data_IF_563338696991
#
_entry.id   IF_563338696991
#
_cell.length_a   1.000
_cell.length_b   1.000
_cell.length_c   1.000
_cell.angle_alpha   90.00
_cell.angle_beta   90.00
_cell.angle_gamma   90.00
#
_symmetry.space_group_name_H-M   'P 1'
#
loop_
_entity.id
_entity.type
_entity.pdbx_description
1 polymer ?
#
# COMPACT_ATOMS: atom_id res chain seq x y z
N UNK A 1 -40.83 -13.41 -41.04
CA UNK A 1 -40.36 -11.98 -40.31
C UNK A 1 -40.57 -12.51 -38.89
N UNK A 2 -39.09 -12.41 -38.17
CA UNK A 2 -38.92 -12.13 -36.49
C UNK A 2 -38.13 -11.36 -36.76
N UNK A 3 -38.24 -9.90 -35.89
CA UNK A 3 -36.93 -9.10 -35.35
C UNK A 3 -36.58 -9.65 -34.68
N UNK A 4 -34.80 -9.86 -34.21
CA UNK A 4 -34.22 -9.85 -33.18
C UNK A 4 -33.43 -8.59 -32.92
N UNK A 5 -34.18 -8.56 -31.41
CA UNK A 5 -33.66 -6.98 -30.50
C UNK A 5 -32.24 -7.26 -30.32
N UNK A 6 -30.88 -6.70 -30.30
CA UNK A 6 -29.61 -6.98 -29.94
C UNK A 6 -29.83 -6.01 -28.87
N UNK A 7 -29.55 -6.89 -27.82
CA UNK A 7 -28.56 -5.75 -25.98
C UNK A 7 -27.67 -5.92 -26.30
N UNK A 8 -27.09 -4.56 -26.74
CA UNK A 8 -25.62 -4.50 -25.79
C UNK A 8 -25.42 -4.26 -24.71
N UNK A 9 -24.72 -5.40 -23.82
CA UNK A 9 -24.28 -5.53 -22.88
C UNK A 9 -22.57 -5.25 -22.68
N UNK A 10 -22.14 -4.09 -22.42
CA UNK A 10 -21.12 -3.63 -21.81
C UNK A 10 -20.71 -3.55 -20.78
N UNK A 11 -18.94 -3.53 -20.44
CA UNK A 11 -18.34 -4.47 -19.00
C UNK A 11 -18.46 -5.09 -18.63
N UNK A 12 -17.98 -6.24 -19.19
CA UNK A 12 -17.54 -7.63 -18.57
C UNK A 12 -16.03 -7.63 -18.36
N UNK A 13 -15.78 -7.20 -17.05
CA UNK A 13 -14.02 -7.05 -16.60
C UNK A 13 -13.99 -8.77 -16.58
N UNK A 14 -13.42 -9.25 -17.24
CA UNK A 14 -13.02 -10.44 -17.63
C UNK A 14 -11.95 -11.08 -16.12
N UNK A 15 -12.62 -11.25 -15.05
CA UNK A 15 -12.11 -12.06 -14.28
C UNK A 15 -10.67 -12.86 -14.87
N UNK A 16 -9.45 -12.83 -14.63
CA UNK A 16 -8.55 -13.60 -15.92
C UNK A 16 -8.21 -14.88 -14.56
N UNK A 17 -8.95 -16.49 -14.86
CA UNK A 17 -8.41 -17.69 -13.90
C UNK A 17 -7.00 -17.99 -14.26
N UNK A 18 -6.48 -17.73 -13.11
CA UNK A 18 -4.19 -17.96 -13.14
C UNK A 18 -4.47 -19.13 -14.26
N UNK A 19 -4.20 -18.94 -15.10
CA UNK A 19 -2.83 -20.08 -15.48
C UNK A 19 -1.74 -20.28 -15.00
N UNK A 20 -1.26 -21.51 -14.67
CA UNK A 20 -0.11 -21.97 -14.09
C UNK A 20 1.31 -21.36 -14.28
N UNK A 21 2.21 -20.75 -14.00
CA UNK A 21 3.41 -19.85 -14.16
C UNK A 21 3.91 -20.86 -15.09
N UNK A 22 4.06 -19.75 -16.51
CA UNK A 22 5.15 -20.01 -17.50
C UNK A 22 5.59 -18.56 -18.31
N UNK A 23 6.53 -18.83 -18.07
CA UNK A 23 8.05 -17.80 -18.16
C UNK A 23 7.96 -16.48 -18.39
N UNK A 24 8.50 -16.62 -16.58
CA UNK A 24 8.41 -15.54 -16.10
C UNK A 24 10.72 -14.52 -17.08
N UNK A 25 9.66 -13.39 -18.25
CA UNK A 25 9.99 -12.61 -18.70
C UNK A 25 10.47 -11.30 -18.34
N UNK A 26 11.50 -11.26 -17.96
CA UNK A 26 12.22 -9.26 -17.33
C UNK A 26 11.71 -8.66 -18.81
N UNK A 27 11.27 -8.79 -19.86
CA UNK A 27 11.07 -8.22 -21.18
C UNK A 27 11.14 -6.63 -21.17
N UNK A 28 10.43 -6.12 -19.95
CA UNK A 28 10.33 -4.46 -20.09
C UNK A 28 11.80 -4.08 -20.16
N UNK A 29 13.05 -5.17 -19.53
CA UNK A 29 14.13 -4.17 -19.04
C UNK A 29 15.36 -4.91 -20.07
N UNK A 30 14.67 -6.10 -21.50
CA UNK A 30 15.37 -6.33 -22.72
C UNK A 30 15.71 -5.14 -23.73
N UNK A 31 17.35 -5.11 -23.04
CA UNK A 31 17.37 -4.05 -24.46
C UNK A 31 18.27 -4.24 -25.58
N UNK A 32 17.73 -5.87 -25.48
CA UNK A 32 17.77 -6.37 -26.91
C UNK A 32 19.28 -7.09 -27.45
N UNK A 33 20.30 -7.02 -26.14
CA UNK A 33 21.22 -8.09 -25.94
C UNK A 33 21.08 -9.68 -25.76
N UNK A 34 19.89 -10.07 -25.51
CA UNK A 34 19.51 -11.64 -25.48
C UNK A 34 19.97 -12.09 -23.82
N UNK A 35 20.41 -11.04 -22.91
CA UNK A 35 20.38 -11.10 -21.84
C UNK A 35 19.30 -11.75 -20.50
N UNK A 36 18.36 -11.03 -21.05
CA UNK A 36 16.68 -11.36 -20.35
C UNK A 36 16.41 -12.30 -20.68
N UNK A 37 16.68 -13.50 -21.71
CA UNK A 37 16.18 -14.94 -21.86
C UNK A 37 15.75 -16.04 -20.68
N UNK A 38 17.16 -15.61 -19.76
CA UNK A 38 17.72 -16.63 -18.61
C UNK A 38 17.21 -16.34 -17.56
N UNK A 39 16.71 -15.07 -17.14
CA UNK A 39 16.49 -14.43 -15.63
C UNK A 39 16.29 -14.89 -14.79
N UNK A 40 16.34 -16.31 -14.20
CA UNK A 40 17.02 -16.71 -12.99
C UNK A 40 17.63 -16.21 -11.86
N UNK A 41 18.23 -14.88 -11.86
CA UNK A 41 18.21 -14.40 -11.41
C UNK A 41 17.19 -12.56 -10.88
N UNK A 42 16.44 -12.38 -11.82
CA UNK A 42 15.44 -11.38 -10.86
C UNK A 42 15.07 -11.57 -9.62
N UNK A 43 15.26 -10.54 -8.86
CA UNK A 43 14.64 -11.08 -7.33
C UNK A 43 12.96 -11.41 -7.63
N UNK A 44 12.10 -10.52 -8.11
CA UNK A 44 10.85 -10.96 -8.06
C UNK A 44 10.23 -11.15 -10.12
N UNK A 45 10.61 -12.38 -10.41
CA UNK A 45 10.74 -12.78 -11.90
C UNK A 45 9.16 -13.26 -12.07
N UNK A 46 8.76 -12.55 -13.02
CA UNK A 46 7.07 -12.86 -13.47
C UNK A 46 6.03 -12.13 -12.58
N UNK A 47 6.15 -11.04 -11.72
CA UNK A 47 5.90 -10.30 -10.97
C UNK A 47 4.73 -9.32 -12.01
N UNK A 48 3.89 -8.41 -11.79
CA UNK A 48 2.83 -7.77 -12.23
C UNK A 48 3.58 -6.50 -13.54
N UNK A 49 3.89 -6.25 -14.69
CA UNK A 49 4.18 -5.44 -15.59
C UNK A 49 3.92 -4.02 -15.16
N UNK A 50 4.58 -2.80 -15.40
CA UNK A 50 4.49 -1.73 -14.92
C UNK A 50 5.36 -0.76 -16.18
N UNK A 51 5.45 0.72 -15.06
CA UNK A 51 6.71 1.73 -15.99
C UNK A 51 7.70 1.25 -15.57
N UNK A 52 8.50 1.18 -16.46
CA UNK A 52 10.23 1.30 -16.14
C UNK A 52 10.29 2.94 -15.47
N UNK A 53 10.64 2.91 -14.44
CA UNK A 53 11.42 4.00 -14.27
C UNK A 53 12.38 4.45 -14.76
N UNK A 54 12.67 6.29 -15.31
CA UNK A 54 13.78 6.81 -15.94
C UNK A 54 14.90 7.28 -14.95
N UNK A 55 16.26 6.96 -15.36
CA UNK A 55 16.97 7.11 -14.14
C UNK A 55 18.07 5.84 -14.68
N UNK A 56 19.29 6.06 -13.62
CA UNK A 56 20.61 5.26 -13.54
C UNK A 56 20.13 3.77 -12.59
N UNK A 57 19.61 3.96 -12.03
CA UNK A 57 18.52 2.80 -11.14
C UNK A 57 16.81 2.91 -11.71
N UNK A 58 16.58 1.15 -12.11
CA UNK A 58 15.18 0.63 -12.07
C UNK A 58 14.54 0.11 -11.40
N UNK A 59 13.25 -0.22 -11.70
CA UNK A 59 12.48 -1.46 -11.24
C UNK A 59 12.70 -1.37 -9.29
N UNK A 60 13.24 -2.28 -8.92
CA UNK A 60 13.00 -2.08 -7.71
C UNK A 60 14.53 -1.65 -7.19
N UNK A 61 15.06 -0.89 -7.75
CA UNK A 61 15.94 -0.01 -7.10
C UNK A 61 15.92 1.11 -7.72
N UNK A 62 14.65 1.85 -8.32
CA UNK A 62 14.31 2.82 -8.61
C UNK A 62 14.28 3.26 -7.17
N UNK A 63 14.66 4.88 -7.33
CA UNK A 63 15.14 5.42 -6.52
C UNK A 63 14.02 5.92 -5.60
N UNK A 64 14.20 5.85 -4.37
CA UNK A 64 13.18 6.20 -2.58
C UNK A 64 13.57 7.25 -2.31
N UNK A 65 14.38 8.36 -2.48
CA UNK A 65 14.86 9.33 -1.79
C UNK A 65 15.94 9.56 -2.90
N UNK A 66 15.81 11.39 -2.75
CA UNK A 66 16.72 12.26 -3.40
C UNK A 66 16.93 11.97 -4.97
N UNK A 67 16.62 11.55 -5.83
CA UNK A 67 16.51 11.46 -7.62
C UNK A 67 17.26 12.27 -7.74
N UNK A 68 18.27 11.37 -9.01
CA UNK A 68 19.13 12.43 -9.64
C UNK A 68 18.11 13.35 -11.14
N UNK A 69 18.53 14.64 -11.19
CA UNK A 69 18.02 15.26 -11.92
C UNK A 69 17.82 14.77 -13.10
N UNK A 70 16.24 14.50 -13.71
CA UNK A 70 15.41 14.12 -14.93
C UNK A 70 15.23 12.13 -14.47
N UNK A 71 15.71 11.94 -13.51
CA UNK A 71 14.96 10.86 -13.01
C UNK A 71 14.24 10.48 -12.48
N UNK A 72 13.15 9.37 -12.29
CA UNK A 72 12.09 9.17 -11.64
C UNK A 72 12.16 8.81 -10.21
N UNK A 73 11.67 9.06 -9.08
CA UNK A 73 11.59 8.29 -7.63
C UNK A 73 9.99 7.50 -7.63
N UNK A 74 10.30 6.32 -6.57
CA UNK A 74 9.15 5.36 -6.19
C UNK A 74 8.43 5.37 -4.70
N UNK A 75 7.68 5.84 -4.74
CA UNK A 75 6.39 6.57 -3.79
C UNK A 75 5.64 5.04 -3.49
N UNK A 76 5.33 5.40 -1.88
CA UNK A 76 3.59 4.33 -1.71
C UNK A 76 2.27 5.00 -2.82
N UNK A 77 1.68 3.79 -2.92
CA UNK A 77 0.88 4.32 -3.70
C UNK A 77 -0.09 4.96 -3.36
N UNK A 78 -1.15 5.49 -3.55
CA UNK A 78 -1.97 6.12 -3.67
C UNK A 78 -3.61 5.73 -3.13
N UNK A 79 -3.74 4.66 -3.91
CA UNK A 79 -4.95 3.75 -4.48
C UNK A 79 -4.73 2.57 -3.37
N UNK A 80 -3.69 2.56 -3.25
CA UNK A 80 -3.75 1.24 -1.57
C UNK A 80 -3.91 2.04 -0.24
N UNK A 81 -4.43 3.50 -0.27
CA UNK A 81 -4.76 4.89 1.37
C UNK A 81 -5.99 3.78 1.91
N UNK A 82 -6.37 3.82 2.88
CA UNK A 82 -7.58 3.37 3.20
C UNK A 82 -8.55 4.27 2.58
N UNK A 83 -9.65 3.67 1.73
CA UNK A 83 -11.17 4.35 1.50
C UNK A 83 -10.91 4.65 -0.13
N UNK A 84 -10.15 4.40 -0.74
CA UNK A 84 -9.35 4.77 -2.38
C UNK A 84 -10.24 3.84 -2.77
N UNK A 85 -10.99 4.67 -4.28
CA UNK A 85 -11.74 3.63 -5.06
C UNK A 85 -11.38 2.23 -5.56
N UNK A 86 -10.37 2.10 -5.06
CA UNK A 86 -9.50 0.67 -5.36
C UNK A 86 -9.53 -0.01 -4.10
N UNK A 87 -9.25 0.37 -3.19
CA UNK A 87 -9.20 -0.12 -2.15
C UNK A 87 -10.68 -0.62 -1.93
N UNK A 88 -11.80 0.38 -2.18
CA UNK A 88 -13.39 0.22 -2.01
C UNK A 88 -13.92 -1.25 -2.64
N UNK A 89 -12.96 -1.28 -3.45
CA UNK A 89 -13.46 -2.37 -5.10
C UNK A 89 -13.32 -3.61 -4.61
N UNK A 90 -11.61 -3.60 -3.71
CA UNK A 90 -11.03 -4.69 -3.58
C UNK A 90 -11.84 -5.45 -2.16
N UNK A 91 -12.56 -4.61 -1.15
CA UNK A 91 -13.34 -4.72 0.01
C UNK A 91 -14.62 -5.50 -0.81
N UNK A 92 -15.64 -4.42 -1.61
CA UNK A 92 -16.52 -5.28 -2.31
C UNK A 92 -16.13 -6.86 -3.02
N UNK A 93 -15.39 -6.81 -3.53
CA UNK A 93 -14.51 -8.21 -3.99
C UNK A 93 -15.04 -9.10 -3.76
N UNK A 94 -13.74 -9.09 -1.99
CA UNK A 94 -13.89 -9.89 -0.95
C UNK A 94 -14.76 -10.16 -0.41
N UNK A 95 -15.73 -9.40 0.11
CA UNK A 95 -17.59 -9.28 0.72
C UNK A 95 -17.98 -10.08 0.03
N UNK A 96 -18.05 -9.68 -0.96
CA UNK A 96 -18.86 -10.76 -2.24
C UNK A 96 -18.35 -11.78 -2.47
N UNK A 97 -17.35 -12.34 -2.00
CA UNK A 97 -16.87 -14.00 -2.53
C UNK A 97 -17.10 -14.67 -1.10
N UNK A 98 -16.46 -13.80 -0.34
CA UNK A 98 -16.77 -15.01 1.13
C UNK A 98 -18.15 -14.47 2.20
N UNK A 99 -18.85 -13.65 1.72
CA UNK A 99 -19.88 -13.54 2.30
C UNK A 99 -19.52 -12.47 3.71
N UNK A 100 -18.58 -12.27 4.17
CA UNK A 100 -18.13 -11.60 5.22
C UNK A 100 -18.37 -9.73 4.83
N UNK A 101 -18.14 -8.73 5.68
CA UNK A 101 -18.41 -7.36 6.08
C UNK A 101 -17.06 -6.94 6.33
N UNK A 102 -15.80 -6.65 5.94
CA UNK A 102 -14.71 -5.63 6.51
C UNK A 102 -14.48 -4.90 5.40
N UNK A 103 -13.55 -3.84 6.03
CA UNK A 103 -12.50 -2.42 5.36
C UNK A 103 -11.28 -3.59 4.85
N UNK A 104 -10.55 -3.07 4.31
CA UNK A 104 -9.22 -2.97 3.77
C UNK A 104 -8.30 -2.18 3.95
N UNK A 105 -6.79 -2.42 4.08
CA UNK A 105 -6.14 -1.44 4.17
C UNK A 105 -4.32 -1.85 4.07
N UNK A 106 -3.63 -0.93 4.46
CA UNK A 106 -2.26 -1.65 4.30
C UNK A 106 -1.43 -0.60 5.13
N UNK A 107 -0.30 -0.73 5.54
CA UNK A 107 0.17 -0.31 6.50
C UNK A 107 1.82 -0.65 7.20
N UNK A 108 2.08 -0.39 8.60
CA UNK A 108 3.04 -1.03 9.06
C UNK A 108 2.93 -1.69 10.71
N UNK A 109 2.79 -3.57 10.22
CA UNK A 109 3.01 -3.90 11.64
C UNK A 109 3.32 -4.07 12.25
N UNK A 110 3.65 -3.62 14.10
CA UNK A 110 5.14 -3.86 14.81
C UNK A 110 5.37 -5.23 15.69
N UNK A 111 5.71 -6.23 13.92
CA UNK A 111 6.27 -7.85 14.88
C UNK A 111 8.15 -7.04 14.72
N UNK A 112 8.58 -7.39 16.16
CA UNK A 112 10.09 -7.86 15.78
C UNK A 112 10.11 -9.75 15.98
N UNK A 113 9.29 -10.42 16.01
CA UNK A 113 9.49 -11.94 16.26
C UNK A 113 9.06 -12.60 14.83
N UNK A 114 8.97 -11.88 13.83
CA UNK A 114 8.59 -12.21 12.55
C UNK A 114 10.11 -12.09 11.83
N UNK A 115 10.53 -12.68 11.48
CA UNK A 115 11.57 -12.72 9.83
C UNK A 115 11.36 -11.83 9.03
N UNK A 116 10.31 -11.54 9.08
CA UNK A 116 10.28 -10.37 7.62
C UNK A 116 9.95 -9.23 8.60
N UNK A 117 9.79 -9.29 9.87
CA UNK A 117 8.91 -8.26 10.71
C UNK A 117 7.68 -7.76 10.15
N UNK A 118 6.87 -8.86 9.69
CA UNK A 118 5.44 -8.81 9.32
C UNK A 118 5.28 -8.03 8.34
N UNK A 119 6.44 -8.23 6.77
CA UNK A 119 5.79 -7.76 5.75
C UNK A 119 5.39 -8.70 4.74
N UNK A 120 4.31 -8.63 4.45
CA UNK A 120 3.18 -9.26 3.38
C UNK A 120 2.75 -9.46 3.96
N UNK A 121 2.69 -10.08 5.52
CA UNK A 121 1.46 -10.25 5.87
C UNK A 121 0.36 -9.83 6.40
N UNK A 122 -1.33 -10.25 6.42
CA UNK A 122 -2.13 -9.66 6.68
C UNK A 122 -2.94 -10.00 8.01
N UNK A 123 -3.66 -9.23 8.71
CA UNK A 123 -3.76 -9.06 10.13
C UNK A 123 -5.46 -8.88 10.12
N UNK A 124 -6.47 -9.46 10.61
CA UNK A 124 -7.84 -9.24 10.96
C UNK A 124 -7.56 -8.75 12.16
N UNK A 125 -8.39 -7.31 12.16
CA UNK A 125 -8.88 -6.57 13.85
C UNK A 125 -9.96 -6.17 13.65
N UNK A 126 -10.94 -6.03 15.07
CA UNK A 126 -11.89 -5.53 15.56
C UNK A 126 -11.17 -4.11 16.20
N UNK A 127 -11.66 -2.98 15.71
CA UNK A 127 -11.31 -1.48 16.57
C UNK A 127 -12.35 -0.93 16.86
N UNK A 128 -11.87 -0.37 17.96
CA UNK A 128 -13.07 0.47 18.89
C UNK A 128 -13.61 1.53 17.84
N UNK A 129 -15.08 2.08 17.33
CA UNK A 129 -15.68 2.75 16.91
C UNK A 129 -15.49 2.80 15.16
N UNK A 130 -15.20 1.95 14.45
CA UNK A 130 -15.23 1.08 13.46
C UNK A 130 -16.88 0.02 13.78
N UNK A 131 -17.41 0.35 12.23
CA UNK A 131 -18.34 -0.31 12.11
C UNK A 131 -18.74 -1.48 11.56
N UNK A 132 -16.85 -2.10 11.06
CA UNK A 132 -16.97 -3.70 10.63
C UNK A 132 -15.10 -3.59 10.98
N UNK A 133 -14.95 -4.88 10.97
CA UNK A 133 -13.57 -5.39 11.35
C UNK A 133 -12.79 -4.60 9.74
N UNK A 134 -11.37 -3.90 10.45
CA UNK A 134 -10.15 -4.14 9.51
C UNK A 134 -9.22 -5.34 8.75
N UNK A 135 -8.75 -5.77 7.91
CA UNK A 135 -7.78 -6.36 7.02
C UNK A 135 -7.04 -5.88 6.56
N UNK A 136 -5.82 -5.90 7.26
CA UNK A 136 -4.65 -5.69 6.67
C UNK A 136 -3.57 -5.88 6.28
N UNK A 137 -3.00 -5.32 4.98
CA UNK A 137 -1.48 -5.87 4.54
C UNK A 137 -0.38 -5.08 5.44
N UNK A 138 0.55 -6.17 6.05
CA UNK A 138 1.61 -5.02 6.34
C UNK A 138 2.74 -5.32 4.54
N UNK A 139 3.23 -3.07 4.70
CA UNK A 139 3.84 -3.04 3.44
C UNK A 139 5.05 -2.75 3.67
N UNK A 140 5.27 -1.81 4.95
CA UNK A 140 6.11 -1.15 5.83
C UNK A 140 6.78 -2.05 6.89
N UNK A 141 7.79 -1.39 7.00
CA UNK A 141 8.76 -1.52 8.61
C UNK A 141 8.83 -0.31 9.82
N UNK A 142 8.54 0.21 10.92
CA UNK A 142 8.72 1.04 11.29
C UNK A 142 9.54 0.68 12.81
N UNK A 143 10.99 1.08 12.89
CA UNK A 143 10.79 1.02 14.60
C UNK A 143 10.35 1.69 15.67
N UNK A 144 9.33 2.26 15.35
CA UNK A 144 8.91 2.91 16.10
C UNK A 144 6.87 2.51 16.43
N UNK A 145 7.21 1.18 15.53
CA UNK A 145 5.88 0.32 15.59
C UNK A 145 6.11 -0.67 16.31
N UNK A 146 5.63 -0.95 17.28
CA UNK A 146 5.77 -2.04 18.38
C UNK A 146 5.00 -3.07 18.85
N UNK A 147 4.70 -4.00 18.99
CA UNK A 147 3.79 -5.13 19.63
C UNK A 147 2.72 -5.03 18.81
N UNK A 148 1.31 -5.52 19.33
CA UNK A 148 0.18 -5.32 18.74
C UNK A 148 -0.22 -4.06 18.29
N UNK A 149 0.61 -3.18 17.50
CA UNK A 149 0.13 -1.84 17.06
C UNK A 149 -0.08 -1.96 15.35
N UNK A 150 -0.61 -1.30 14.82
CA UNK A 150 -1.25 -1.34 13.46
C UNK A 150 -0.63 0.29 13.07
N UNK A 151 -0.19 0.67 12.16
CA UNK A 151 -0.34 2.24 11.40
C UNK A 151 -0.78 2.09 9.43
N UNK A 152 -1.66 2.95 9.98
CA UNK A 152 -2.36 2.26 8.83
C UNK A 152 -2.17 3.60 7.62
N UNK A 153 -2.55 2.97 6.65
CA UNK A 153 -2.43 4.22 5.37
C UNK A 153 -3.50 4.96 5.16
N UNK A 154 -3.67 6.00 5.63
CA UNK A 154 -5.01 6.96 5.87
C UNK A 154 -4.27 8.10 5.46
N UNK A 155 -5.41 8.51 4.32
CA UNK A 155 -4.82 10.14 3.62
C UNK A 155 -4.96 11.42 4.97
N UNK A 156 -3.38 11.99 4.82
CA UNK A 156 -2.81 13.01 5.48
C UNK A 156 -3.11 12.16 7.28
N UNK A 157 -2.47 11.04 7.32
CA UNK A 157 -2.30 10.25 8.71
C UNK A 157 -0.95 11.09 9.08
N UNK A 158 -0.26 11.91 8.56
CA UNK A 158 0.95 12.43 8.60
C UNK A 158 2.36 11.38 8.60
N UNK A 159 3.09 12.47 8.06
CA UNK A 159 4.63 12.10 7.53
C UNK A 159 4.99 11.22 8.55
N UNK A 160 5.12 11.57 9.48
CA UNK A 160 6.12 10.43 10.80
C UNK A 160 7.54 11.39 10.49
N UNK A 161 8.22 10.70 10.37
CA UNK A 161 10.16 10.47 10.15
C UNK A 161 10.34 11.12 9.07
N UNK A 162 9.94 10.94 7.81
CA UNK A 162 10.13 11.26 6.38
C UNK A 162 8.95 11.70 5.87
N UNK A 163 9.27 12.98 5.30
CA UNK A 163 7.77 13.71 4.38
C UNK A 163 8.95 13.67 2.96
N UNK A 164 7.90 12.40 2.04
CA UNK A 164 8.14 12.24 0.94
C UNK A 164 6.77 13.06 0.19
N UNK A 165 5.70 13.16 0.93
CA UNK A 165 4.68 13.71 0.54
C UNK A 165 4.56 15.15 -0.18
N UNK A 166 5.37 15.77 0.87
CA UNK A 166 5.39 17.60 0.25
C UNK A 166 6.73 18.38 0.70
N UNK A 167 6.62 19.41 0.22
CA UNK A 167 7.93 19.53 0.77
C UNK A 167 9.48 19.70 -0.41
N UNK A 168 9.03 18.97 -0.96
CA UNK A 168 10.14 18.57 -1.93
C UNK A 168 10.29 20.18 -2.78
N UNK A 169 11.86 20.09 -3.33
CA UNK A 169 12.40 21.04 -4.58
C UNK A 169 11.74 21.07 -6.05
N UNK A 170 10.88 20.04 -5.99
CA UNK A 170 10.36 19.80 -7.48
C UNK A 170 9.32 18.74 -6.66
N UNK A 171 8.25 19.24 -6.68
CA UNK A 171 6.71 18.39 -6.66
C UNK A 171 6.09 17.90 -7.66
N UNK A 172 6.20 16.71 -7.97
CA UNK A 172 5.67 15.09 -8.91
C UNK A 172 7.06 14.97 -9.49
N UNK A 173 8.42 15.17 -8.76
CA UNK A 173 9.49 14.86 -9.02
C UNK A 173 10.15 13.98 -7.44
N UNK A 174 10.73 14.73 -6.39
CA UNK A 174 11.28 14.30 -5.34
C UNK A 174 9.83 14.15 -4.13
N UNK A 175 8.92 14.88 -4.41
CA UNK A 175 8.00 14.77 -3.58
C UNK A 175 6.38 14.58 -4.35
N UNK A 176 5.67 14.22 -3.96
CA UNK A 176 4.35 13.85 -4.57
C UNK A 176 3.39 15.14 -4.87
N UNK A 177 2.86 15.96 -3.53
CA UNK A 177 1.83 16.81 -3.68
C UNK A 177 2.59 18.11 -3.46
N UNK A 178 1.96 19.05 -3.96
CA UNK A 178 2.80 20.76 -3.85
C UNK A 178 2.89 21.23 -2.34
N UNK A 179 3.61 21.62 -1.67
CA UNK A 179 3.66 21.89 -0.23
C UNK A 179 4.90 22.73 -0.22
N UNK A 180 4.72 23.96 1.17
CA UNK A 180 5.92 23.92 1.95
C UNK A 180 6.76 22.53 3.17
N UNK A 181 7.81 22.87 2.66
CA UNK A 181 8.33 21.28 3.72
C UNK A 181 8.35 22.08 5.53
N UNK A 182 7.34 21.74 5.92
CA UNK A 182 7.06 21.94 7.46
C UNK A 182 5.93 20.65 7.59
N UNK A 183 7.26 20.20 9.36
CA UNK A 183 6.26 19.18 9.56
C UNK A 183 4.45 19.68 10.30
N UNK A 184 4.31 20.49 10.56
CA UNK A 184 2.94 21.33 10.08
C UNK A 184 2.03 21.35 9.01
N UNK A 185 3.03 21.10 7.50
CA UNK A 185 2.89 21.35 6.55
C UNK A 185 0.81 20.87 6.18
N UNK A 186 0.26 19.80 6.80
CA UNK A 186 -1.05 19.47 6.64
C UNK A 186 -1.49 19.23 7.97
N UNK A 187 -0.92 19.53 8.78
CA UNK A 187 -1.28 18.68 10.35
C UNK A 187 -0.14 18.58 11.01
N UNK A 188 -0.44 17.34 12.21
CA UNK A 188 0.47 17.35 13.07
C UNK A 188 1.53 16.30 12.02
N UNK A 189 2.67 16.62 12.52
CA UNK A 189 4.23 15.43 11.94
C UNK A 189 3.82 14.18 12.25
N UNK A 190 3.23 13.78 13.07
CA UNK A 190 2.34 12.28 13.83
C UNK A 190 1.11 12.57 13.30
N UNK A 191 0.35 12.04 12.94
CA UNK A 191 -1.28 11.87 12.79
C UNK A 191 -1.97 12.90 12.06
N UNK A 192 -1.16 13.40 11.33
CA UNK A 192 -1.73 14.60 10.20
C UNK A 192 -3.00 16.02 11.12
N UNK A 193 -4.31 15.65 10.74
CA UNK A 193 -5.36 16.74 10.92
C UNK A 193 -5.68 16.34 12.53
N UNK A 194 -6.08 16.88 13.28
CA UNK A 194 -6.80 16.69 14.42
C UNK A 194 -8.43 16.21 14.38
N UNK A 195 -8.91 17.07 13.08
CA UNK A 195 -10.37 16.77 12.82
C UNK A 195 -11.14 16.90 11.58
N UNK A 196 -12.15 16.30 11.20
CA UNK A 196 -12.57 16.16 9.81
C UNK A 196 -12.05 17.40 8.85
N UNK A 197 -13.45 18.39 9.41
CA UNK A 197 -13.07 19.38 9.19
C UNK A 197 -11.80 20.44 8.67
N UNK A 198 -10.56 19.50 8.96
CA UNK A 198 -9.47 20.40 8.52
C UNK A 198 -9.09 19.64 6.97
N UNK A 199 -9.50 18.61 6.89
CA UNK A 199 -8.98 17.88 5.47
C UNK A 199 -9.48 18.64 4.23
N UNK A 200 -10.62 19.52 4.57
CA UNK A 200 -10.71 20.29 3.50
C UNK A 200 -9.22 21.39 2.77
N UNK A 201 -8.35 21.81 4.11
CA UNK A 201 -7.07 22.41 3.94
C UNK A 201 -6.04 21.44 3.19
N UNK A 202 -6.43 20.06 2.79
CA UNK A 202 -5.40 19.70 2.10
C UNK A 202 -5.00 19.69 0.44
N UNK A 203 -4.29 19.86 -0.30
CA UNK A 203 -4.09 19.77 -1.54
C UNK A 203 -5.07 18.37 -1.96
N UNK A 204 -5.81 19.00 -3.25
CA UNK A 204 -6.62 17.73 -3.82
C UNK A 204 -5.87 16.34 -4.45
N UNK A 205 -4.92 17.08 -5.13
CA UNK A 205 -4.58 15.83 -5.88
C UNK A 205 -2.91 16.44 -5.42
N UNK A 206 -2.02 15.08 -6.09
CA UNK A 206 -0.35 15.39 -6.69
C UNK A 206 -0.55 16.10 -7.30
N UNK A 207 1.02 16.63 -7.54
CA UNK A 207 1.71 17.13 -8.82
C UNK A 207 1.27 16.93 -10.26
N UNK A 208 1.41 15.41 -10.19
CA UNK A 208 1.07 14.89 -11.52
C UNK A 208 0.04 14.33 -10.97
N UNK A 209 -1.56 14.87 -11.37
CA UNK A 209 -3.16 14.29 -11.01
C UNK A 209 -3.43 13.30 -11.87
N UNK A 210 -2.73 13.28 -13.14
CA UNK A 210 -4.35 12.99 -14.03
C UNK A 210 -4.54 11.56 -13.77
N UNK A 211 -3.84 10.71 -13.06
CA UNK A 211 -4.06 9.28 -12.44
C UNK A 211 -4.78 9.18 -11.27
N UNK A 212 -5.04 9.83 -10.61
CA UNK A 212 -5.87 10.40 -9.25
C UNK A 212 -6.72 10.98 -9.62
N UNK A 213 -7.19 11.41 -10.43
CA UNK A 213 -8.50 12.01 -11.06
C UNK A 213 -9.28 11.40 -11.67
N UNK A 214 -8.47 10.62 -12.52
CA UNK A 214 -9.12 8.99 -13.20
C UNK A 214 -9.80 8.03 -12.74
N UNK A 215 -9.17 7.61 -11.36
CA UNK A 215 -9.65 6.84 -10.79
C UNK A 215 -10.49 7.19 -9.60
N UNK A 216 -10.87 8.79 -9.37
CA UNK A 216 -11.94 9.35 -9.16
C UNK A 216 -11.48 9.29 -7.56
N UNK A 217 -10.30 9.63 -6.70
CA UNK A 217 -9.55 9.83 -5.62
C UNK A 217 -9.70 10.88 -5.26
N UNK A 218 -9.41 11.58 -4.30
CA UNK A 218 -8.70 12.92 -4.10
C UNK A 218 -7.95 12.75 -2.41
N UNK A 219 -7.14 13.40 -2.33
CA UNK A 219 -6.65 13.71 -0.63
C UNK A 219 -7.07 13.93 0.35
N UNK A 220 -8.64 15.06 0.03
CA UNK A 220 -9.30 15.17 0.92
C UNK A 220 -10.38 14.64 1.51
N UNK A 221 -11.41 13.66 0.33
CA UNK A 221 -11.81 12.57 0.45
C UNK A 221 -11.34 11.52 1.04
N UNK A 222 -10.16 11.00 0.68
CA UNK A 222 -9.38 10.14 1.49
C UNK A 222 -9.22 10.37 3.51
N UNK A 223 -8.41 11.61 3.81
CA UNK A 223 -8.46 12.23 4.64
C UNK A 223 -9.42 12.05 5.51
N UNK A 224 -10.64 12.54 5.37
CA UNK A 224 -12.04 12.48 5.76
C UNK A 224 -13.00 11.03 5.64
N UNK A 225 -12.72 10.01 4.89
CA UNK A 225 -13.20 8.88 4.83
C UNK A 225 -11.88 8.29 6.38
N UNK A 226 -11.46 8.61 6.91
CA UNK A 226 -10.46 7.80 7.95
C UNK A 226 -11.69 8.09 9.64
N UNK A 227 -11.85 9.56 9.39
CA UNK A 227 -12.85 9.64 10.40
C UNK A 227 -13.89 9.21 9.79
N UNK A 228 -14.80 9.50 9.06
CA UNK A 228 -16.37 8.59 8.87
C UNK A 228 -16.58 7.07 9.09
N UNK A 229 -15.24 5.99 9.06
CA UNK A 229 -15.40 5.28 9.62
C UNK A 229 -14.19 4.66 10.43
N UNK A 230 -14.58 5.86 12.03
CA UNK A 230 -13.77 5.62 12.74
C UNK A 230 -12.41 4.69 13.09
N UNK A 231 -10.98 4.95 12.07
CA UNK A 231 -10.14 4.74 11.85
C UNK A 231 -9.36 5.27 12.25
N UNK A 232 -9.75 7.05 12.43
CA UNK A 232 -9.24 7.66 13.30
C UNK A 232 -10.26 8.89 13.74
N UNK A 233 -9.83 9.03 15.26
CA UNK A 233 -11.19 9.77 15.87
C UNK A 233 -10.73 11.44 15.88
N UNK A 234 -11.54 12.39 16.22
CA UNK A 234 -11.54 14.10 16.13
C UNK A 234 -10.79 14.47 17.49
N UNK A 235 -10.21 15.31 17.59
CA UNK A 235 -9.05 15.82 18.40
C UNK A 235 -7.64 14.81 18.57
N UNK A 236 -8.02 14.22 17.26
CA UNK A 236 -6.32 13.88 17.25
C UNK A 236 -6.19 12.35 17.27
N UNK A 237 -7.63 11.66 18.23
CA UNK A 237 -7.54 10.08 18.80
C UNK A 237 -6.85 8.87 17.85
N UNK A 238 -6.24 8.01 18.40
CA UNK A 238 -5.82 6.90 18.06
C UNK A 238 -6.80 5.72 18.13
N UNK A 239 -7.82 5.22 17.50
CA UNK A 239 -8.79 3.58 17.94
C UNK A 239 -7.72 2.67 18.54
N UNK A 240 -8.53 2.03 19.29
CA UNK A 240 -8.23 0.84 20.55
C UNK A 240 -8.61 -0.27 18.93
N UNK A 241 -7.34 -1.46 19.02
CA UNK A 241 -7.45 -2.49 18.64
C UNK A 241 -7.92 -3.55 19.62
N UNK A 242 -8.88 -4.04 19.73
CA UNK A 242 -9.15 -4.61 20.12
C UNK A 242 -8.96 -6.66 20.25
N UNK A 243 -9.06 -6.99 19.14
CA UNK A 243 -8.25 -7.66 18.71
C UNK A 243 -8.11 -8.22 17.23
N UNK A 244 -6.71 -8.89 17.48
CA UNK A 244 -6.18 -8.88 16.25
C UNK A 244 -5.67 -10.62 16.09
N UNK A 245 -5.72 -10.92 14.38
CA UNK A 245 -5.06 -12.46 14.39
C UNK A 245 -4.55 -12.18 13.39
N UNK A 246 -3.45 -13.00 12.80
CA UNK A 246 -2.62 -13.26 11.18
C UNK A 246 -3.99 -14.19 10.71
N UNK A 247 -4.15 -13.23 8.94
CA UNK A 247 -4.98 -14.35 8.21
C UNK A 247 -4.05 -14.34 6.89
N UNK A 248 -4.72 -15.38 6.01
CA UNK A 248 -4.18 -15.69 4.98
C UNK A 248 -4.48 -14.32 3.94
N UNK A 249 -3.56 -14.08 3.41
CA UNK A 249 -3.86 -12.44 2.46
C UNK A 249 -4.97 -12.17 1.68
N UNK A 250 -6.04 -11.59 1.90
CA UNK A 250 -6.96 -11.72 0.38
C UNK A 250 -6.47 -11.88 -0.88
N UNK A 251 -7.04 -11.89 -1.77
CA UNK A 251 -6.16 -12.32 -3.23
C UNK A 251 -6.28 -10.78 -3.68
N UNK A 252 -7.58 -9.66 -3.32
CA UNK A 252 -7.66 -8.65 -3.83
C UNK A 252 -6.45 -7.38 -2.93
N UNK A 253 -5.99 -7.75 -1.86
CA UNK A 253 -5.04 -6.88 -1.45
C UNK A 253 -4.04 -7.66 -1.90
N UNK A 254 -3.56 -8.56 -2.44
CA UNK A 254 -2.48 -9.18 -2.60
C UNK A 254 -2.33 -8.59 -4.20
N UNK A 255 -3.04 -8.41 -5.29
CA UNK A 255 -3.07 -8.11 -6.22
C UNK A 255 -3.42 -6.48 -6.45
N UNK A 256 -3.54 -5.41 -5.39
CA UNK A 256 -2.94 -4.07 -5.17
C UNK A 256 -1.87 -4.03 -4.60
N UNK A 257 -1.08 -4.79 -4.00
CA UNK A 257 0.58 -4.12 -3.58
C UNK A 257 1.14 -5.61 -4.30
N UNK A 258 1.08 -6.57 -4.77
CA UNK A 258 2.17 -7.49 -5.30
C UNK A 258 2.63 -8.30 -4.56
N UNK A 259 2.37 -8.09 -3.31
CA UNK A 259 2.84 -8.69 -2.18
C UNK A 259 1.94 -9.90 -1.75
N UNK A 260 2.94 -11.45 -1.60
CA UNK A 260 2.69 -12.62 -0.92
C UNK A 260 3.52 -13.50 -0.32
N UNK A 261 3.03 -13.69 0.67
CA UNK A 261 3.75 -14.52 1.67
C UNK A 261 3.54 -16.12 1.01
N UNK A 262 4.44 -16.94 1.21
CA UNK A 262 4.12 -18.58 0.91
C UNK A 262 4.20 -19.55 1.90
N UNK A 263 3.88 -18.48 3.74
CA UNK A 263 3.57 -18.96 4.88
C UNK A 263 2.45 -18.82 5.20
N UNK A 264 1.76 -18.13 4.44
CA UNK A 264 0.22 -17.51 4.92
C UNK A 264 -0.49 -18.65 5.24
N UNK A 265 -1.67 -18.23 6.29
CA UNK A 265 -2.65 -19.26 6.24
C UNK A 265 -3.34 -19.87 4.98
N UNK A 266 -3.32 -21.69 4.97
CA UNK A 266 -4.11 -22.47 3.68
C UNK A 266 -5.20 -21.49 3.49
N UNK A 267 -6.07 -21.22 4.36
CA UNK A 267 -7.25 -20.92 3.93
C UNK A 267 -7.67 -19.20 4.60
N UNK A 268 -8.49 -18.41 4.16
CA UNK A 268 -8.98 -17.41 4.94
C UNK A 268 -10.03 -17.75 6.42
N UNK A 269 -9.51 -18.04 7.40
CA UNK A 269 -10.54 -18.12 8.85
C UNK A 269 -9.76 -17.25 9.72
N UNK A 270 -10.52 -16.90 10.68
CA UNK A 270 -10.02 -15.87 11.91
C UNK A 270 -9.81 -17.18 12.77
N UNK A 271 -9.29 -17.78 13.20
CA UNK A 271 -8.68 -18.93 14.64
C UNK A 271 -7.55 -17.73 15.65
N UNK A 272 -8.08 -18.23 16.67
CA UNK A 272 -7.99 -17.76 17.60
C UNK A 272 -7.11 -15.68 17.95
N UNK A 273 -7.86 -15.45 17.33
CA UNK A 273 -6.96 -13.43 17.59
C UNK A 273 -6.91 -13.48 19.27
N UNK A 274 -5.97 -12.77 19.14
CA UNK A 274 -5.49 -12.10 20.21
C UNK A 274 -6.06 -11.21 20.73
N UNK A 275 -6.71 -11.49 22.02
CA UNK A 275 -7.61 -10.40 22.66
C UNK A 275 -6.32 -9.09 23.38
N UNK A 276 -7.44 -7.70 23.11
CA UNK A 276 -6.11 -6.80 23.77
C UNK A 276 -6.22 -6.93 25.43
N UNK A 277 -4.96 -6.31 25.25
CA UNK A 277 -4.59 -6.70 27.28
C UNK A 277 -5.06 -5.03 27.60
N UNK A 278 -4.97 -3.92 27.31
CA UNK A 278 -5.36 -2.58 27.44
C UNK A 278 -5.93 -1.76 26.20
N UNK A 279 -6.30 -0.67 26.29
CA UNK A 279 -6.51 0.13 25.42
C UNK A 279 -5.45 1.08 24.61
N UNK A 280 -5.83 1.34 23.94
CA UNK A 280 -4.82 2.75 23.45
C UNK A 280 -4.07 3.73 24.16
N UNK A 281 -3.25 3.76 24.35
CA UNK A 281 -2.54 5.14 25.45
C UNK A 281 -1.86 6.09 24.98
N UNK A 282 -1.76 6.42 23.45
CA UNK A 282 -0.82 7.10 22.61
C UNK A 282 -1.23 8.32 23.26
N UNK A 283 -2.68 9.11 23.78
CA UNK A 283 -2.64 10.42 24.53
C UNK A 283 -2.36 10.65 25.83
N UNK A 284 -1.55 9.77 26.36
CA UNK A 284 -0.97 9.82 27.77
C UNK A 284 0.49 9.53 28.13
N UNK A 285 0.85 9.32 26.60
CA UNK A 285 2.41 9.30 26.46
C UNK A 285 2.85 7.52 27.29
N UNK A 286 1.73 6.90 26.97
CA UNK A 286 1.71 5.41 27.08
C UNK A 286 2.00 4.51 25.99
N UNK A 287 2.05 3.00 26.16
CA UNK A 287 2.16 2.26 25.57
C UNK A 287 1.60 2.81 24.12
N UNK A 288 2.46 2.82 22.30
CA UNK A 288 1.58 2.07 21.47
C UNK A 288 0.93 0.98 20.81
N UNK A 289 1.31 0.26 22.22
CA UNK A 289 0.65 -1.80 21.58
C UNK A 289 -0.97 -1.60 21.82
N UNK A 290 -1.56 -2.16 20.92
CA UNK A 290 -2.93 -1.90 20.53
C UNK A 290 -3.56 -0.76 20.15
N UNK A 291 -3.13 0.00 19.47
CA UNK A 291 -3.34 1.63 18.81
C UNK A 291 -3.67 1.08 17.36
N UNK A 292 -4.41 1.24 16.44
CA UNK A 292 -4.37 1.63 14.92
C UNK A 292 -4.05 3.13 14.36
N UNK A 293 -2.87 3.46 15.02
CA UNK A 293 -1.98 4.49 14.67
C UNK A 293 -2.82 4.67 13.13
N UNK A 294 -1.72 6.14 11.90
CA UNK A 294 -2.28 6.44 11.15
C UNK A 294 -0.32 7.35 10.35
N UNK A 295 -0.55 6.50 8.76
CA UNK A 295 0.18 7.26 8.62
C UNK A 295 -0.09 7.42 7.10
N UNK A 296 1.32 8.69 6.38
CA UNK A 296 1.20 8.78 5.00
C UNK A 296 2.77 9.75 5.12
N UNK A 297 3.54 8.73 4.64
CA UNK A 297 4.64 9.60 4.03
C UNK A 297 4.84 9.76 2.91
N UNK A 298 3.71 9.03 2.02
CA UNK A 298 4.27 8.80 0.76
C UNK A 298 5.89 7.58 -0.20
N UNK A 299 6.68 7.90 1.09
CA UNK A 299 7.87 7.31 0.67
C UNK A 299 7.31 5.67 0.41
N UNK A 300 8.42 5.63 -0.68
CA UNK A 300 8.61 3.40 -1.39
C UNK A 300 8.47 3.06 0.04
N UNK A 301 7.54 2.28 0.28
CA UNK A 301 7.62 1.17 1.59
C UNK A 301 8.29 0.56 1.66
N UNK A 302 9.45 -0.09 2.75
CA UNK A 302 10.16 -1.07 3.53
C UNK A 302 9.68 -2.54 2.55
N UNK A 303 8.76 -3.17 2.17
CA UNK A 303 7.90 -4.37 1.31
C UNK A 303 8.50 -4.00 -0.15
N UNK A 304 9.20 -2.58 -0.63
CA UNK A 304 9.30 -2.54 -1.87
C UNK A 304 11.16 -2.48 -2.14
N UNK A 305 12.05 -2.88 -0.99
CA UNK A 305 13.43 -2.86 -0.98
C UNK A 305 13.37 -4.11 -0.96
N UNK A 306 14.31 -4.83 -2.24
CA UNK A 306 14.49 -6.74 -2.00
C UNK A 306 15.24 -6.80 -0.96
N UNK A 307 16.06 -6.31 0.26
CA UNK A 307 16.57 -6.59 1.23
C UNK A 307 16.40 -6.45 2.23
N UNK A 308 14.96 -6.08 2.40
CA UNK A 308 14.21 -5.90 3.22
C UNK A 308 13.34 -7.46 3.45
N UNK A 309 13.41 -8.17 2.27
CA UNK A 309 12.41 -9.48 1.68
C UNK A 309 13.05 -10.49 1.84
N UNK A 310 12.62 -11.49 2.19
CA UNK A 310 13.33 -12.49 2.31
C UNK A 310 13.03 -14.05 1.13
N UNK A 311 13.25 -14.06 0.24
CA UNK A 311 12.59 -14.68 -0.95
C UNK A 311 12.21 -16.12 -0.37
N UNK A 312 12.53 -16.66 0.50
CA UNK A 312 12.32 -17.96 0.36
C UNK A 312 10.99 -18.26 1.16
N UNK A 313 10.30 -17.41 1.78
CA UNK A 313 8.99 -17.03 2.12
C UNK A 313 8.28 -16.08 1.47
N UNK A 314 8.05 -15.58 0.52
CA UNK A 314 7.41 -15.29 -0.41
C UNK A 314 7.09 -15.99 -1.72
N UNK A 315 5.77 -15.82 -2.46
CA UNK A 315 5.34 -16.14 -3.50
C UNK A 315 6.24 -15.93 -4.91
N UNK A 316 6.69 -16.75 -5.79
CA UNK A 316 7.39 -16.27 -6.63
C UNK A 316 6.41 -14.93 -7.71
N UNK A 317 7.07 -14.08 -8.20
CA UNK A 317 6.42 -12.93 -8.66
C UNK A 317 5.63 -12.17 -7.88
N UNK A 318 5.44 -12.22 -6.60
CA UNK A 318 5.03 -11.81 -5.58
C UNK A 318 5.75 -11.21 -4.24
N UNK A 319 6.80 -10.72 -4.74
CA UNK A 319 7.95 -11.26 -3.82
C UNK A 319 8.45 -9.09 -3.01
N UNK A 320 7.75 -8.71 -4.01
CA UNK A 320 8.02 -7.21 -3.26
C UNK A 320 6.54 -6.32 -3.72
N UNK A 321 6.47 -5.97 -2.80
CA UNK A 321 5.64 -4.65 -3.45
C UNK A 321 5.65 -4.32 -4.81
N UNK A 322 4.59 -3.71 -5.34
CA UNK A 322 4.72 -3.06 -6.53
C UNK A 322 4.56 -1.06 -5.96
N UNK A 323 5.57 -0.47 -6.06
CA UNK A 323 5.65 1.48 -5.87
C UNK A 323 4.91 2.05 -7.03
N UNK A 324 4.59 3.46 -6.91
CA UNK A 324 4.42 4.23 -8.12
C UNK A 324 4.94 5.15 -7.89
N UNK A 325 4.83 5.47 -9.62
CA UNK A 325 5.58 7.11 -10.00
C UNK A 325 5.20 8.08 -8.96
N UNK A 326 5.27 8.96 -8.96
CA UNK A 326 5.32 10.66 -8.13
C UNK A 326 3.70 10.87 -8.61
N UNK A 327 3.15 10.22 -9.38
CA UNK A 327 1.74 10.46 -9.43
C UNK A 327 0.45 9.62 -8.61
N UNK A 328 1.10 8.84 -7.83
CA UNK A 328 0.57 8.04 -6.83
C UNK A 328 0.09 6.47 -7.57
N UNK A 329 -0.36 6.53 -8.61
CA UNK A 329 -1.16 5.78 -9.28
C UNK A 329 -0.54 4.51 -9.80
N UNK A 330 0.53 5.28 -11.05
CA UNK A 330 0.83 4.57 -11.96
C UNK A 330 2.36 3.41 -11.55
N UNK A 331 2.00 1.98 -11.27
CA UNK A 331 2.77 1.25 -10.70
C UNK A 331 4.28 0.88 -11.82
N UNK A 332 5.20 1.49 -10.96
CA UNK A 332 6.69 0.80 -11.37
C UNK A 332 6.84 -0.90 -11.81
N UNK A 333 7.52 -1.13 -12.70
CA UNK A 333 7.76 -2.65 -13.15
C UNK A 333 8.99 -3.05 -11.87
N UNK A 334 8.29 -4.23 -11.23
CA UNK A 334 9.64 -4.08 -10.17
C UNK A 334 10.03 -6.16 -10.65
N UNK A 335 9.34 -6.66 -11.70
CA UNK A 335 10.43 -7.96 -11.72
C UNK A 335 11.97 -7.61 -11.76
N UNK A 336 12.50 -6.94 -12.31
CA UNK A 336 13.78 -6.56 -12.63
C UNK A 336 14.05 -5.54 -11.52
N UNK A 337 15.66 -5.13 -11.44
CA UNK A 337 16.23 -3.62 -11.25
C UNK A 337 17.20 -2.86 -11.70
N UNK A 338 17.49 -3.79 -12.89
CA UNK A 338 18.62 -3.63 -13.72
C UNK A 338 18.55 -3.64 -15.14
N UNK A 339 18.41 -2.85 -15.80
CA UNK A 339 18.34 -2.56 -17.93
C UNK A 339 19.39 -3.29 -18.33
N UNK A 340 18.64 -4.84 -19.08
CA UNK A 340 19.69 -5.77 -19.90
C UNK A 340 19.99 -7.03 -18.90
N UNK A 341 18.94 -6.78 -17.70
CA UNK A 341 19.03 -8.05 -17.18
C UNK A 341 20.25 -9.05 -17.08
N UNK A 342 21.43 -7.87 -15.89
CA UNK A 342 22.66 -8.75 -15.16
C UNK A 342 22.30 -9.72 -14.53
N UNK A 343 22.49 -10.73 -14.43
CA UNK A 343 22.42 -12.33 -13.59
C UNK A 343 23.10 -12.03 -12.40
#
# INVERSE_FOLDING_TARGET
MRTAVFVKLSCGQDLFLSKTASNSTCSAYDTGSGNCGDCGSCFNPGGRSGAVCRGQSTGYFCAADSPAEGSDMAFACMDWTFGSVSMRAAEGAFNKRTGDNVRMGVGTYGTSDDPQRGLGACYRMQVSGMDTPLIVQSINTGSDVTGNQFDLQIGDGGAGAFNTCAGGKQPGVDTMYPGPYDASTWGKQYGGVDDKAQCQGLPKYPAKDAAMKAAGDDLVTLCEYGFDHGARQEGGGNPSIQSIARVKCPAELVELTQMQRSDDPAEYTVEAPVEAAHECEAGSGGSLAWCLTRMMDCRKPSGGFKDNVKAEIMVDGKRIIQPCLSDGYTRIDVQCGCSDCYC
#
